data_IF_725502753168
#
_entry.id   IF_725502753168
#
_cell.length_a   1.000
_cell.length_b   1.000
_cell.length_c   1.000
_cell.angle_alpha   90.00
_cell.angle_beta   90.00
_cell.angle_gamma   90.00
#
_symmetry.space_group_name_H-M   'P 1'
#
loop_
_entity.id
_entity.type
_entity.pdbx_description
1 polymer ?
#
# COMPACT_ATOMS: atom_id res chain seq x y z
N UNK A 1 4.98 -8.95 -6.67
CA UNK A 1 4.92 -7.96 -5.31
C UNK A 1 5.91 -7.00 -5.15
N UNK A 2 6.63 -6.70 -5.07
CA UNK A 2 7.69 -5.67 -5.31
C UNK A 2 7.61 -4.60 -5.92
N UNK A 3 7.06 -4.56 -7.32
CA UNK A 3 6.95 -3.26 -8.01
C UNK A 3 5.36 -2.50 -7.32
N UNK A 4 4.44 -3.54 -7.25
CA UNK A 4 3.26 -2.95 -6.60
C UNK A 4 3.56 -1.88 -5.71
N UNK A 5 4.66 -2.50 -4.44
CA UNK A 5 4.56 -2.21 -3.11
C UNK A 5 5.82 -0.69 -3.48
N UNK A 6 6.53 -0.95 -4.51
CA UNK A 6 7.51 -0.07 -4.70
C UNK A 6 6.75 1.43 -5.91
N UNK A 7 5.66 0.97 -6.03
CA UNK A 7 4.78 2.25 -7.32
C UNK A 7 3.65 2.54 -5.96
N UNK A 8 3.23 1.92 -5.03
CA UNK A 8 2.21 2.34 -4.01
C UNK A 8 3.11 3.12 -2.98
N UNK A 9 3.93 2.36 -2.44
CA UNK A 9 4.79 3.89 -1.64
C UNK A 9 5.32 5.10 -2.30
N UNK A 10 5.81 4.74 -3.42
CA UNK A 10 6.28 6.15 -4.08
C UNK A 10 5.32 7.00 -4.43
N UNK A 11 4.32 6.42 -4.86
CA UNK A 11 2.48 7.20 -5.24
C UNK A 11 1.99 7.92 -3.68
N UNK A 12 1.74 6.87 -3.03
CA UNK A 12 0.80 7.27 -1.39
C UNK A 12 1.59 8.24 -0.44
N UNK A 13 3.15 7.79 -0.44
CA UNK A 13 3.07 8.47 1.03
C UNK A 13 3.36 10.31 0.51
N UNK A 14 3.94 10.29 -0.13
CA UNK A 14 3.67 11.87 -1.26
C UNK A 14 2.32 12.54 -0.71
N UNK A 15 1.25 12.01 -1.37
CA UNK A 15 0.14 12.25 -1.36
C UNK A 15 -0.39 12.58 0.32
N UNK A 16 -0.10 11.87 0.79
CA UNK A 16 -0.33 11.42 2.48
C UNK A 16 0.36 12.84 3.20
N UNK A 17 1.53 12.95 2.67
CA UNK A 17 2.50 14.28 3.81
C UNK A 17 2.14 15.33 3.17
N UNK A 18 1.75 15.37 1.86
CA UNK A 18 1.15 16.77 1.18
C UNK A 18 -0.66 16.99 1.82
N UNK A 19 -1.00 16.27 2.05
CA UNK A 19 -2.83 16.41 2.67
C UNK A 19 -2.14 16.95 4.23
N UNK A 20 -1.22 16.13 4.83
CA UNK A 20 -1.02 16.28 6.00
C UNK A 20 -0.18 17.92 6.44
N UNK A 21 0.95 17.98 6.16
CA UNK A 21 1.78 18.94 6.01
C UNK A 21 1.38 20.23 5.08
N UNK A 22 0.69 20.46 3.78
CA UNK A 22 0.68 21.17 2.48
C UNK A 22 1.78 20.65 1.46
N UNK A 23 1.66 20.99 0.33
CA UNK A 23 2.14 20.37 -0.43
C UNK A 23 3.36 21.58 -1.09
N UNK A 24 4.35 20.64 -0.82
CA UNK A 24 5.60 21.90 -0.84
C UNK A 24 6.95 20.97 -1.58
N UNK A 25 7.72 21.40 -2.89
CA UNK A 25 8.95 21.04 -2.34
C UNK A 25 9.69 20.13 -1.22
N UNK A 26 10.16 21.18 -0.25
CA UNK A 26 10.70 20.78 0.64
C UNK A 26 10.06 19.78 1.33
N UNK A 27 8.56 19.50 1.67
CA UNK A 27 8.06 18.30 2.64
C UNK A 27 8.21 16.78 1.33
N UNK A 28 8.20 17.21 0.32
CA UNK A 28 8.21 16.11 -1.09
C UNK A 28 9.30 15.62 -0.99
N UNK A 29 10.65 16.64 -0.49
CA UNK A 29 12.11 15.78 -0.74
C UNK A 29 12.32 15.08 0.65
N UNK A 30 11.61 15.63 2.01
CA UNK A 30 12.41 14.81 3.13
C UNK A 30 11.36 13.54 2.99
N UNK A 31 9.50 13.88 2.88
CA UNK A 31 9.54 12.11 2.25
C UNK A 31 10.42 11.39 1.56
N UNK A 32 10.80 11.77 0.85
CA UNK A 32 11.61 10.80 -0.59
C UNK A 32 12.84 10.48 0.48
N UNK A 33 13.19 10.71 1.53
CA UNK A 33 14.42 10.51 2.35
C UNK A 33 13.94 9.25 3.02
N UNK A 34 12.58 9.42 3.54
CA UNK A 34 11.97 8.54 4.53
C UNK A 34 11.23 7.43 3.69
N UNK A 35 11.11 7.66 2.50
CA UNK A 35 10.34 6.34 1.77
C UNK A 35 11.34 5.26 1.58
N UNK A 36 12.58 4.75 1.58
CA UNK A 36 13.26 3.51 2.17
C UNK A 36 12.90 3.01 3.48
N UNK A 37 12.69 3.98 4.36
CA UNK A 37 12.64 3.01 5.69
C UNK A 37 11.33 2.47 5.71
N UNK A 38 10.31 3.81 5.56
CA UNK A 38 8.85 3.28 5.33
C UNK A 38 8.36 2.30 4.53
N UNK A 39 9.30 2.24 3.53
CA UNK A 39 9.11 0.64 2.36
C UNK A 39 9.78 -0.35 2.96
N UNK A 40 11.04 -0.76 3.97
CA UNK A 40 11.34 -1.77 4.94
C UNK A 40 10.04 -2.20 5.94
N UNK A 41 9.96 -1.07 6.60
CA UNK A 41 8.65 -1.51 7.78
C UNK A 41 7.46 -2.10 6.55
N UNK A 42 7.29 -1.51 5.66
CA UNK A 42 6.08 -1.99 5.18
C UNK A 42 6.24 -3.29 4.64
N UNK A 43 7.22 -3.56 3.99
CA UNK A 43 7.63 -5.07 3.57
C UNK A 43 7.79 -5.85 4.96
N UNK A 44 8.39 -5.41 5.93
CA UNK A 44 7.94 -6.65 7.03
C UNK A 44 6.62 -6.72 7.89
N UNK A 45 5.73 -5.48 7.98
CA UNK A 45 4.31 -5.83 8.19
C UNK A 45 4.08 -6.41 6.89
N UNK A 46 3.90 -6.51 5.97
CA UNK A 46 3.35 -7.33 4.70
C UNK A 46 3.49 -8.72 4.95
N UNK A 47 4.50 -9.26 5.01
CA UNK A 47 5.51 -10.54 5.46
C UNK A 47 4.54 -11.12 6.39
N UNK A 48 4.36 -10.56 7.61
CA UNK A 48 4.81 -11.24 9.13
C UNK A 48 2.94 -11.00 9.67
N UNK A 49 2.55 -9.65 9.12
CA UNK A 49 1.13 -9.67 9.87
C UNK A 49 -0.09 -9.24 8.74
N UNK A 50 0.26 -8.41 7.40
CA UNK A 50 -0.80 -8.26 6.37
C UNK A 50 -1.18 -10.02 6.26
N UNK A 51 -0.35 -10.20 5.37
CA UNK A 51 -0.24 -11.61 4.47
C UNK A 51 -1.16 -12.74 5.51
N UNK A 52 -0.76 -12.96 6.70
CA UNK A 52 -0.98 -14.22 7.31
C UNK A 52 -2.74 -13.79 7.53
N UNK A 53 -3.37 -12.02 8.01
CA UNK A 53 -4.06 -11.88 8.57
C UNK A 53 -5.33 -11.50 7.46
N UNK A 54 -4.83 -10.88 5.78
CA UNK A 54 -5.51 -10.84 5.04
C UNK A 54 -5.81 -12.49 4.42
N UNK A 55 -5.20 -13.50 4.55
CA UNK A 55 -5.49 -14.97 4.41
C UNK A 55 -6.57 -15.34 5.03
N UNK A 56 -6.41 -14.81 6.11
CA UNK A 56 -7.54 -15.48 6.83
C UNK A 56 -8.94 -15.31 7.07
N UNK A 57 -8.62 -13.57 6.69
CA UNK A 57 -10.12 -12.92 6.07
C UNK A 57 -10.67 -13.21 5.22
N UNK A 58 -9.73 -13.31 3.95
CA UNK A 58 -10.04 -13.33 2.48
C UNK A 58 -11.02 -15.16 2.36
N UNK A 59 -10.32 -16.23 3.31
CA UNK A 59 -11.05 -17.65 3.20
C UNK A 59 -12.52 -17.37 4.01
N UNK A 60 -12.70 -16.52 4.79
CA UNK A 60 -13.57 -16.23 5.52
C UNK A 60 -14.96 -15.62 5.02
N UNK A 61 -14.20 -14.62 4.02
CA UNK A 61 -15.35 -13.85 2.71
C UNK A 61 -15.37 -13.81 1.97
N UNK A 62 -14.76 -14.61 1.17
CA UNK A 62 -14.92 -15.35 -0.23
C UNK A 62 -15.94 -16.34 -0.50
N UNK A 63 -16.62 -16.30 -1.35
CA UNK A 63 -17.27 -17.08 -1.44
C UNK A 63 -17.00 -17.96 -3.00
N UNK A 64 -17.38 -19.39 -2.11
CA UNK A 64 -16.94 -20.74 -3.71
C UNK A 64 -17.88 -20.07 -5.09
N UNK A 65 -18.56 -19.85 -4.75
CA UNK A 65 -19.61 -19.02 -6.23
C UNK A 65 -19.00 -17.68 -6.39
N UNK A 66 -17.80 -16.79 -5.49
CA UNK A 66 -17.31 -15.57 -6.18
C UNK A 66 -16.92 -15.24 -7.85
N UNK A 67 -16.81 -14.95 -8.67
CA UNK A 67 -16.12 -14.60 -9.51
C UNK A 67 -14.64 -13.86 -9.80
N UNK A 68 -13.93 -14.43 -10.70
CA UNK A 68 -12.55 -13.91 -10.23
C UNK A 68 -11.77 -12.74 -10.35
N UNK A 69 -12.95 -11.66 -10.45
CA UNK A 69 -12.34 -9.95 -10.70
C UNK A 69 -13.01 -9.62 -8.89
N UNK A 70 -14.25 -10.34 -8.42
CA UNK A 70 -15.08 -10.37 -7.08
C UNK A 70 -13.41 -10.25 -5.91
N UNK A 71 -13.06 -11.52 -6.16
CA UNK A 71 -12.04 -12.43 -5.75
C UNK A 71 -10.68 -11.18 -5.58
N UNK A 72 -10.35 -10.62 -6.43
CA UNK A 72 -9.37 -10.05 -6.83
C UNK A 72 -9.51 -8.58 -5.82
N UNK A 73 -10.65 -7.72 -5.99
CA UNK A 73 -11.40 -6.63 -5.58
C UNK A 73 -11.30 -7.07 -3.76
N UNK A 74 -11.79 -7.97 -3.20
CA UNK A 74 -11.71 -8.64 -2.31
C UNK A 74 -10.31 -8.56 -1.44
N UNK A 75 -9.19 -9.24 -2.36
CA UNK A 75 -7.42 -9.19 -2.11
C UNK A 75 -7.03 -7.95 -1.85
N UNK A 76 -7.39 -7.15 -2.63
CA UNK A 76 -7.33 -5.72 -2.70
C UNK A 76 -7.86 -5.02 -1.52
N UNK A 77 -8.67 -4.91 -1.26
CA UNK A 77 -9.61 -3.79 -0.62
C UNK A 77 -8.93 -4.88 1.11
N UNK A 78 -9.17 -6.06 1.71
CA UNK A 78 -8.70 -6.45 2.95
C UNK A 78 -6.92 -6.19 2.66
N UNK A 79 -6.25 -6.83 2.16
CA UNK A 79 -4.89 -6.03 2.29
C UNK A 79 -4.48 -4.18 2.17
N UNK A 80 -5.38 -3.76 1.23
CA UNK A 80 -4.67 -2.27 2.01
C UNK A 80 -5.62 -1.75 2.47
N UNK A 81 -6.40 -2.10 3.51
CA UNK A 81 -7.11 -2.12 5.14
C UNK A 81 -6.07 -1.93 5.93
N UNK A 82 -6.11 -3.46 5.24
CA UNK A 82 -4.95 -4.08 6.94
C UNK A 82 -3.39 -2.55 6.58
N UNK A 83 -2.69 -2.65 5.68
CA UNK A 83 -1.53 -1.58 5.42
C UNK A 83 -2.00 -0.75 6.14
N UNK A 84 -3.18 0.00 5.57
CA UNK A 84 -3.15 1.47 5.79
C UNK A 84 -3.46 1.61 7.34
N UNK A 85 -4.57 0.42 7.92
CA UNK A 85 -4.35 0.62 9.49
C UNK A 85 -3.11 1.22 10.33
N UNK A 86 -2.40 0.03 9.86
CA UNK A 86 -0.80 -0.48 10.61
C UNK A 86 -0.15 0.94 10.26
N UNK A 87 -0.45 1.33 8.82
CA UNK A 87 0.66 2.74 8.83
C UNK A 87 0.03 4.29 8.93
N UNK A 88 -1.24 3.87 9.09
CA UNK A 88 -1.52 5.37 9.96
C UNK A 88 -0.89 4.90 11.09
N UNK A 89 -0.44 4.66 11.81
CA UNK A 89 0.09 4.51 13.30
C UNK A 89 1.45 4.84 13.43
N UNK A 90 2.08 3.96 12.53
CA UNK A 90 3.96 3.47 12.74
C UNK A 90 4.48 4.99 11.45
N UNK A 91 3.34 4.78 9.96
CA UNK A 91 3.95 6.17 9.22
C UNK A 91 4.41 7.45 9.51
N UNK A 92 3.59 7.73 10.65
CA UNK A 92 3.62 9.55 11.37
C UNK A 92 4.90 8.97 12.46
N UNK A 93 5.33 7.73 12.76
CA UNK A 93 6.58 7.36 13.91
C UNK A 93 7.79 7.46 13.11
N UNK A 94 7.68 6.60 11.62
CA UNK A 94 8.62 6.95 11.14
C UNK A 94 8.60 8.10 10.70
N UNK A 95 8.04 8.88 9.98
CA UNK A 95 8.50 10.40 9.49
C UNK A 95 8.85 11.55 10.88
N UNK A 96 8.09 11.22 11.72
CA UNK A 96 8.81 12.59 12.26
C UNK A 96 10.34 11.72 13.54
N UNK A 97 10.10 10.35 13.43
CA UNK A 97 10.97 9.96 14.23
C UNK A 97 10.58 9.49 15.88
N UNK A 98 9.41 9.90 16.08
CA UNK A 98 9.31 10.00 17.55
C UNK A 98 7.83 9.28 17.98
N UNK A 99 7.86 8.40 19.00
CA UNK A 99 6.22 7.49 18.79
C UNK A 99 5.39 8.41 19.60
N UNK A 100 4.70 9.18 18.74
CA UNK A 100 3.73 10.16 19.56
C UNK A 100 2.14 9.82 19.46
N UNK A 101 1.72 9.60 20.39
CA UNK A 101 -0.12 9.08 20.55
C UNK A 101 -0.97 9.75 20.41
N UNK A 102 -1.00 11.06 19.87
CA UNK A 102 -1.75 12.33 19.41
C UNK A 102 -2.23 11.32 17.82
N UNK A 103 -1.32 10.76 17.27
CA UNK A 103 -2.11 10.15 16.03
C UNK A 103 -3.46 9.36 16.41
N UNK A 104 -3.84 9.05 17.87
CA UNK A 104 -4.64 7.88 18.12
C UNK A 104 -5.87 8.71 18.41
N UNK A 105 -5.80 10.03 18.71
CA UNK A 105 -6.98 10.35 18.77
C UNK A 105 -7.51 10.80 18.10
N UNK A 106 -7.14 11.03 16.87
CA UNK A 106 -7.56 10.83 15.59
C UNK A 106 -7.70 10.04 14.63
N UNK A 107 -7.04 8.92 15.13
CA UNK A 107 -7.19 7.69 14.01
C UNK A 107 -8.16 7.04 13.25
N UNK A 108 -9.46 7.35 13.67
CA UNK A 108 -10.21 6.46 12.37
C UNK A 108 -10.88 7.97 11.15
N UNK A 109 -10.65 8.89 11.59
CA UNK A 109 -10.71 10.00 10.29
C UNK A 109 -9.73 9.95 9.38
N UNK A 110 -8.37 9.86 10.08
CA UNK A 110 -7.08 9.48 9.37
C UNK A 110 -6.71 8.23 8.30
N UNK A 111 -7.32 7.40 9.17
CA UNK A 111 -7.08 6.46 8.65
C UNK A 111 -8.30 5.95 7.87
N UNK A 112 -9.41 6.50 8.22
CA UNK A 112 -10.36 6.57 6.44
C UNK A 112 -9.95 7.07 5.33
N UNK A 113 -9.26 7.99 5.78
CA UNK A 113 -8.59 8.54 4.13
C UNK A 113 -7.52 8.16 3.61
N UNK A 114 -6.50 7.80 4.53
CA UNK A 114 -5.33 7.08 3.89
C UNK A 114 -6.03 5.74 3.59
N UNK A 115 -6.67 5.06 4.09
CA UNK A 115 -7.01 4.05 3.14
C UNK A 115 -7.99 4.28 1.68
N UNK A 116 -8.77 5.71 1.29
CA UNK A 116 -9.52 5.66 0.76
C UNK A 116 -8.45 6.07 -0.55
N UNK A 117 -7.05 7.17 0.07
CA UNK A 117 -6.29 6.94 -0.53
C UNK A 117 -5.42 6.04 -1.74
N UNK A 118 -4.74 5.08 -0.57
CA UNK A 118 -4.13 3.83 -0.81
C UNK A 118 -5.42 2.92 -1.68
N UNK A 119 -6.57 2.67 -1.32
CA UNK A 119 -7.33 1.81 -2.34
C UNK A 119 -7.25 2.25 -3.40
N UNK A 120 -7.47 3.74 -3.85
CA UNK A 120 -7.82 4.21 -5.44
C UNK A 120 -6.65 4.15 -6.26
N UNK A 121 -5.25 4.44 -5.38
CA UNK A 121 -4.13 4.21 -6.40
C UNK A 121 -3.96 3.11 -6.50
N UNK A 122 -3.95 1.99 -5.37
CA UNK A 122 -4.22 0.00 -5.61
C UNK A 122 -4.18 0.12 -6.67
N UNK A 123 -6.14 0.42 -6.91
CA UNK A 123 -6.71 0.04 -7.86
C UNK A 123 -7.07 0.38 -9.36
N UNK A 124 -6.08 1.96 -9.57
CA UNK A 124 -6.55 2.17 -11.33
C UNK A 124 -4.44 2.58 -11.30
N UNK A 125 -4.02 2.69 -10.68
CA UNK A 125 -2.28 2.74 -11.12
C UNK A 125 -1.37 1.28 -10.41
N UNK A 126 -1.42 0.55 -9.47
CA UNK A 126 -0.48 0.10 -8.85
C UNK A 126 -0.53 -1.33 -10.22
N UNK A 127 -2.25 -1.76 -9.69
CA UNK A 127 -2.78 -3.11 -10.40
C UNK A 127 -2.21 -2.96 -11.97
N UNK A 128 -2.97 -2.37 -12.67
CA UNK A 128 -2.40 -1.39 -14.20
C UNK A 128 -1.10 -2.13 -14.37
N UNK A 129 -0.39 -1.08 -13.72
CA UNK A 129 1.09 -0.75 -14.04
C UNK A 129 1.76 -2.48 -14.10
N UNK A 130 1.32 -2.88 -12.88
CA UNK A 130 2.03 -4.09 -12.38
C UNK A 130 1.47 -5.15 -13.19
N UNK A 131 0.47 -5.38 -13.75
CA UNK A 131 -0.16 -6.51 -14.82
C UNK A 131 0.58 -5.71 -16.30
N UNK A 132 1.11 -4.82 -16.61
CA UNK A 132 1.69 -4.15 -17.99
C UNK A 132 2.92 -4.47 -17.42
N UNK A 133 3.52 -4.51 -16.90
CA UNK A 133 5.38 -4.76 -16.31
C UNK A 133 5.22 -6.28 -16.58
N UNK A 134 4.49 -7.12 -15.76
CA UNK A 134 4.45 -8.85 -15.62
C UNK A 134 4.17 -9.34 -17.10
N UNK A 135 3.65 -8.52 -17.93
CA UNK A 135 2.87 -8.86 -19.43
C UNK A 135 4.37 -8.73 -20.38
N UNK A 136 5.20 -7.74 -20.40
CA UNK A 136 6.16 -7.28 -20.81
C UNK A 136 7.39 -8.53 -20.65
N UNK A 137 7.74 -8.51 -19.34
CA UNK A 137 8.99 -9.57 -18.44
C UNK A 137 8.16 -11.27 -19.66
N UNK A 138 7.01 -11.19 -19.43
CA UNK A 138 7.16 -12.60 -19.84
C UNK A 138 6.64 -12.83 -21.73
N UNK A 139 6.16 -11.70 -22.01
CA UNK A 139 6.93 -11.35 -23.66
C UNK A 139 8.76 -11.59 -23.95
N UNK A 140 9.03 -10.65 -23.28
CA UNK A 140 10.18 -10.92 -23.62
C UNK A 140 11.09 -12.03 -22.71
N UNK A 141 10.64 -13.04 -22.08
CA UNK A 141 11.37 -14.67 -22.16
C UNK A 141 10.54 -15.68 -22.82
N UNK A 142 9.87 -15.21 -23.70
CA UNK A 142 9.24 -16.60 -24.28
C UNK A 142 9.88 -16.05 -25.83
N UNK A 143 10.77 -14.94 -26.06
CA UNK A 143 11.34 -14.47 -26.99
C UNK A 143 12.93 -15.08 -26.99
N UNK A 144 13.12 -15.15 -25.58
CA UNK A 144 14.65 -15.87 -25.47
C UNK A 144 15.11 -17.39 -25.20
N UNK A 145 13.20 -17.87 -25.23
CA UNK A 145 13.57 -19.53 -25.48
C UNK A 145 12.66 -20.05 -26.99
N UNK A 146 12.99 -19.07 -27.59
CA UNK A 146 12.47 -19.53 -29.14
C UNK A 146 13.64 -19.32 -29.67
#
# INVERSE_FOLDING_TARGET
MLIISILSVNTIAPIIVGMERGFSVAHYIDTLKIIPFAWIALMILIRFIVKPAAGMLFKRFAGEMDGFNARILLNIVLNVSLISLFMTIIGPWIGMGEINFDTLQHFFPTWFRNFGIAFWVELLLAQPIARAVMKSIHARNRLKTA
#
